data_IF_994809444797
#
_entry.id   IF_994809444797
#
_cell.length_a   1.000
_cell.length_b   1.000
_cell.length_c   1.000
_cell.angle_alpha   90.00
_cell.angle_beta   90.00
_cell.angle_gamma   90.00
#
_symmetry.space_group_name_H-M   'P 1'
#
loop_
_entity.id
_entity.type
_entity.pdbx_description
1 polymer ?
#
# COMPACT_ATOMS: atom_id res chain seq x y z
N UNK A 1 11.96 -3.44 -12.99
CA UNK A 1 11.13 -3.84 -12.27
C UNK A 1 10.17 -5.36 -11.41
N UNK A 2 11.80 -6.27 -11.39
CA UNK A 2 11.45 -7.13 -10.89
C UNK A 2 11.52 -7.12 -9.05
N UNK A 3 12.36 -5.63 -8.70
CA UNK A 3 12.51 -5.26 -7.35
C UNK A 3 11.45 -4.58 -7.00
N UNK A 4 10.70 -3.90 -7.72
CA UNK A 4 9.64 -3.02 -7.75
C UNK A 4 8.24 -4.25 -7.10
N UNK A 5 8.09 -5.15 -8.10
CA UNK A 5 6.63 -6.58 -7.66
C UNK A 5 7.47 -7.04 -6.40
N UNK A 6 8.68 -7.17 -6.20
CA UNK A 6 9.35 -7.76 -4.53
C UNK A 6 8.66 -7.13 -3.75
N UNK A 7 9.07 -5.46 -3.73
CA UNK A 7 9.02 -4.54 -2.55
C UNK A 7 7.27 -4.70 -2.57
N UNK A 8 6.20 -4.73 -3.57
CA UNK A 8 5.11 -4.51 -3.61
C UNK A 8 4.56 -6.05 -2.90
N UNK A 9 4.95 -7.40 -3.45
CA UNK A 9 4.78 -8.31 -2.68
C UNK A 9 4.96 -8.48 -1.71
N UNK A 10 6.11 -8.03 -0.61
CA UNK A 10 6.38 -7.77 0.90
C UNK A 10 5.38 -7.07 1.28
N UNK A 11 5.25 -6.13 0.94
CA UNK A 11 4.78 -4.79 2.22
C UNK A 11 3.52 -3.90 1.87
N UNK A 12 2.99 -4.35 0.79
CA UNK A 12 1.82 -3.99 0.25
C UNK A 12 0.73 -4.12 1.36
N UNK A 13 0.59 -5.89 1.68
CA UNK A 13 -0.15 -5.85 2.35
C UNK A 13 -0.25 -5.46 3.83
N UNK A 14 1.07 -5.11 4.30
CA UNK A 14 1.41 -4.78 5.82
C UNK A 14 1.14 -3.37 6.00
N UNK A 15 1.52 -2.24 4.79
CA UNK A 15 0.98 -0.56 4.42
C UNK A 15 -0.43 -0.52 4.37
N UNK A 16 -0.84 -1.64 3.42
CA UNK A 16 -2.59 -1.31 3.62
C UNK A 16 -3.25 -1.44 4.85
N UNK A 17 -2.74 -2.56 5.81
CA UNK A 17 -3.18 -2.56 7.25
C UNK A 17 -3.24 -1.57 8.13
N UNK A 18 -1.36 -0.94 8.06
CA UNK A 18 -1.12 0.37 8.67
C UNK A 18 -2.25 1.47 8.04
N UNK A 19 -2.43 1.78 6.83
CA UNK A 19 -3.12 2.89 6.70
C UNK A 19 -4.22 2.90 6.97
N UNK A 20 -4.88 1.60 6.66
CA UNK A 20 -6.67 1.28 7.52
C UNK A 20 -6.81 1.66 8.91
N UNK A 21 -5.83 1.49 9.62
CA UNK A 21 -5.24 1.95 11.01
C UNK A 21 -5.22 3.19 11.52
N UNK A 22 -3.98 3.83 10.41
CA UNK A 22 -4.35 5.30 10.34
C UNK A 22 -5.49 5.94 10.15
N UNK A 23 -6.36 5.81 8.52
CA UNK A 23 -7.24 6.65 8.40
C UNK A 23 -8.49 6.52 9.08
N UNK A 24 -9.10 5.38 9.57
CA UNK A 24 -10.31 4.13 9.69
C UNK A 24 -10.73 3.97 8.15
N UNK A 25 -10.15 4.70 6.90
CA UNK A 25 -11.20 4.63 5.81
C UNK A 25 -10.09 3.65 5.06
N UNK A 26 -11.18 2.09 4.43
CA UNK A 26 -10.57 1.39 3.78
C UNK A 26 -9.84 1.99 2.12
N UNK A 27 -10.37 2.46 1.42
CA UNK A 27 -10.77 3.63 0.53
C UNK A 27 -9.65 3.97 -0.11
N UNK A 28 -9.43 5.28 0.85
CA UNK A 28 -8.36 6.21 1.00
C UNK A 28 -7.37 5.23 1.44
N UNK A 29 -6.92 4.54 2.30
CA UNK A 29 -5.77 3.52 2.54
C UNK A 29 -5.56 2.40 0.91
N UNK A 30 -6.77 2.48 0.41
CA UNK A 30 -6.04 1.56 -0.95
C UNK A 30 -5.56 2.62 -1.82
N UNK A 31 -6.30 4.07 -1.75
CA UNK A 31 -5.69 4.81 -2.79
C UNK A 31 -4.44 5.16 -2.34
N UNK A 32 -3.86 5.34 -0.89
CA UNK A 32 -2.78 5.84 -0.70
C UNK A 32 -1.56 4.89 -1.36
N UNK A 33 -2.05 3.62 -1.05
CA UNK A 33 -1.10 2.56 -1.19
C UNK A 33 -1.13 2.36 -2.64
N UNK A 34 -1.61 3.23 -3.79
CA UNK A 34 -1.46 2.69 -4.70
C UNK A 34 -0.68 3.82 -5.02
N UNK A 35 -0.57 5.36 -4.92
CA UNK A 35 0.18 6.68 -4.76
C UNK A 35 1.67 6.45 -4.28
N UNK A 36 1.83 5.45 -3.61
CA UNK A 36 3.02 4.68 -2.93
C UNK A 36 3.88 4.04 -3.66
N UNK A 37 2.77 3.13 -4.58
CA UNK A 37 3.63 2.33 -5.18
C UNK A 37 3.86 2.32 -7.04
N UNK A 38 2.93 3.43 -7.10
CA UNK A 38 2.93 3.28 -8.55
C UNK A 38 2.77 5.06 -9.45
N UNK A 39 3.59 5.76 -8.73
CA UNK A 39 4.46 7.48 -8.72
C UNK A 39 4.31 7.22 -10.81
#
# INVERSE_FOLDING_TARGET
MQDFEELYRRYAKQLLRYLVCLSGDRQLAEELLQETFYQ
#
